data_IF_473062672883
#
_entry.id   IF_473062672883
#
_cell.length_a   1.000
_cell.length_b   1.000
_cell.length_c   1.000
_cell.angle_alpha   90.00
_cell.angle_beta   90.00
_cell.angle_gamma   90.00
#
_symmetry.space_group_name_H-M   'P 1'
#
loop_
_entity.id
_entity.type
_entity.pdbx_description
1 polymer ?
#
# COMPACT_ATOMS: atom_id res chain seq x y z
N UNK A 1 -30.20 6.01 -3.13
CA UNK A 1 -29.17 5.25 -3.25
C UNK A 1 -29.74 3.70 -2.86
N UNK A 2 -29.42 2.85 -4.29
CA UNK A 2 -29.93 1.89 -4.17
C UNK A 2 -28.49 1.01 -4.13
N UNK A 3 -28.87 -0.17 -3.23
CA UNK A 3 -27.61 -1.34 -3.47
C UNK A 3 -27.98 -2.50 -4.40
N UNK A 4 -27.22 -2.58 -5.18
CA UNK A 4 -26.98 -3.50 -6.37
C UNK A 4 -26.20 -4.53 -6.69
N UNK A 5 -25.10 -5.11 -5.73
CA UNK A 5 -25.01 -6.55 -5.14
C UNK A 5 -24.31 -6.75 -3.89
N UNK A 6 -23.73 -8.06 -3.72
CA UNK A 6 -23.56 -8.14 -2.44
C UNK A 6 -22.10 -9.23 -2.49
N UNK A 7 -21.22 -8.80 -1.86
CA UNK A 7 -19.77 -9.39 -1.92
C UNK A 7 -19.61 -10.24 -0.84
N UNK A 8 -20.28 -11.38 -0.29
CA UNK A 8 -20.21 -11.91 0.97
C UNK A 8 -19.05 -13.07 0.55
N UNK A 9 -17.38 -12.12 0.72
CA UNK A 9 -16.36 -12.79 1.46
C UNK A 9 -15.14 -11.69 1.36
N UNK A 10 -13.95 -12.13 1.68
CA UNK A 10 -13.08 -11.23 2.07
C UNK A 10 -12.65 -10.75 0.87
N UNK A 11 -12.85 -9.54 0.49
CA UNK A 11 -12.56 -9.16 -0.77
C UNK A 11 -11.37 -7.99 -0.86
N UNK A 12 -10.62 -7.55 -1.89
CA UNK A 12 -9.91 -6.55 -2.01
C UNK A 12 -10.30 -5.15 -1.34
N UNK A 13 -11.52 -4.95 -0.89
CA UNK A 13 -11.51 -3.82 -0.01
C UNK A 13 -11.76 -4.36 1.38
N UNK A 14 -11.63 -5.29 2.07
CA UNK A 14 -11.51 -5.81 3.35
C UNK A 14 -9.99 -5.60 4.04
N UNK A 15 -8.51 -6.07 3.01
CA UNK A 15 -7.53 -5.74 3.43
C UNK A 15 -6.95 -4.74 3.96
N UNK A 16 -7.13 -3.61 3.20
CA UNK A 16 -7.02 -2.21 3.27
C UNK A 16 -7.32 -1.59 4.98
N UNK A 17 -8.65 -1.67 4.85
CA UNK A 17 -9.72 -1.37 6.27
C UNK A 17 -8.69 -1.95 7.50
N UNK A 18 -8.77 -3.79 7.34
CA UNK A 18 -7.99 -4.22 8.33
C UNK A 18 -6.65 -3.89 9.17
N UNK A 19 -5.61 -3.54 7.88
CA UNK A 19 -4.47 -3.39 8.14
C UNK A 19 -4.22 -1.88 8.68
N UNK A 20 -5.07 -0.84 8.19
CA UNK A 20 -4.98 0.32 8.68
C UNK A 20 -5.49 0.48 10.37
N UNK A 21 -6.80 -0.65 10.90
CA UNK A 21 -6.81 -0.69 12.05
C UNK A 21 -6.27 -1.48 12.79
N UNK A 22 -5.08 -3.02 12.75
CA UNK A 22 -4.26 -3.36 13.18
C UNK A 22 -2.79 -2.25 12.86
N UNK A 23 -2.57 -1.45 12.52
CA UNK A 23 -0.87 -0.87 12.49
C UNK A 23 -1.43 0.44 13.39
N UNK A 24 -2.53 1.29 12.78
CA UNK A 24 -2.55 2.58 13.92
C UNK A 24 -3.22 2.69 15.17
N UNK A 25 -4.12 1.37 15.35
CA UNK A 25 -4.81 1.45 16.23
C UNK A 25 -6.45 1.86 16.33
N UNK A 26 -6.56 2.68 15.43
CA UNK A 26 -8.02 3.10 14.79
C UNK A 26 -9.10 2.34 14.61
N UNK A 27 -9.45 3.14 15.38
CA UNK A 27 -11.51 2.74 15.37
C UNK A 27 -12.35 3.56 14.67
N UNK A 28 -13.59 2.70 14.13
CA UNK A 28 -14.95 3.70 13.50
C UNK A 28 -15.29 4.14 14.75
N UNK A 29 -15.39 5.27 14.74
CA UNK A 29 -16.31 6.34 15.13
C UNK A 29 -17.57 6.19 14.97
N UNK A 30 -19.03 6.06 15.95
CA UNK A 30 -20.17 6.20 15.48
C UNK A 30 -20.62 7.14 14.98
N UNK A 31 -20.42 7.88 15.85
CA UNK A 31 -20.91 9.56 15.68
C UNK A 31 -21.06 10.24 14.10
N UNK A 32 -19.43 10.19 13.82
CA UNK A 32 -19.01 10.59 12.49
C UNK A 32 -18.89 9.84 11.48
N UNK A 33 -18.93 8.27 11.99
CA UNK A 33 -18.49 7.43 10.59
C UNK A 33 -17.30 7.61 10.27
N UNK A 34 -16.64 8.14 11.00
CA UNK A 34 -14.91 8.25 10.42
C UNK A 34 -14.17 7.38 11.40
N UNK A 35 -12.76 6.99 11.06
CA UNK A 35 -11.51 5.87 11.62
C UNK A 35 -10.70 6.94 12.37
N UNK A 36 -10.59 6.78 13.87
CA UNK A 36 -10.06 7.61 15.19
C UNK A 36 -8.95 7.15 15.07
N UNK A 37 -8.19 7.96 15.78
CA UNK A 37 -6.76 7.09 16.68
C UNK A 37 -6.19 8.11 17.30
N UNK A 38 -6.27 7.83 18.71
CA UNK A 38 -6.17 9.18 19.80
C UNK A 38 -6.18 10.27 19.50
N UNK A 39 -7.67 10.05 19.72
CA UNK A 39 -8.72 11.46 19.56
C UNK A 39 -8.47 12.33 18.56
N UNK A 40 -7.86 12.26 16.72
CA UNK A 40 -7.84 12.22 16.00
C UNK A 40 -8.24 11.42 14.30
N UNK A 41 -8.77 12.54 13.51
CA UNK A 41 -9.48 11.47 12.16
C UNK A 41 -8.34 11.02 11.72
N UNK A 42 -8.70 10.15 10.80
CA UNK A 42 -7.20 9.08 10.17
C UNK A 42 -8.13 8.69 9.28
N UNK A 43 -7.52 8.79 7.94
CA UNK A 43 -8.65 8.05 6.48
C UNK A 43 -7.27 7.08 6.06
N UNK A 44 -8.03 6.34 5.27
CA UNK A 44 -7.22 5.24 4.39
C UNK A 44 -7.48 5.82 2.69
N UNK A 45 -6.36 5.31 2.11
CA UNK A 45 -6.58 4.74 0.24
C UNK A 45 -5.87 3.78 -0.16
N UNK A 46 -6.60 2.77 -0.92
CA UNK A 46 -5.85 1.70 -1.23
C UNK A 46 -5.55 2.28 -2.90
N UNK A 47 -5.05 1.63 -3.92
CA UNK A 47 -4.78 1.37 -5.23
C UNK A 47 -4.14 -0.13 -4.85
N UNK A 48 -4.42 -1.11 -6.29
CA UNK A 48 -4.31 -2.47 -6.31
C UNK A 48 -3.58 -2.62 -7.96
N UNK A 49 -3.22 -0.64 -8.08
CA UNK A 49 -2.78 -0.38 -9.98
C UNK A 49 -1.77 0.63 -9.55
N UNK A 50 -0.59 0.47 -9.06
CA UNK A 50 0.59 1.42 -8.82
C UNK A 50 1.57 0.27 -10.16
N UNK A 51 1.97 0.70 -11.04
CA UNK A 51 2.20 -0.30 -12.31
C UNK A 51 3.65 0.98 -12.79
N UNK A 52 4.75 -0.10 -13.32
CA UNK A 52 5.57 0.46 -13.77
C UNK A 52 6.60 -0.51 -14.71
N UNK A 53 6.96 -0.70 -16.15
CA UNK A 53 8.11 -1.34 -16.52
C UNK A 53 9.13 -1.99 -15.22
N UNK A 54 9.48 -1.06 -14.70
CA UNK A 54 10.69 -1.65 -13.57
C UNK A 54 10.35 -2.62 -12.61
N UNK A 55 9.13 -2.48 -12.38
CA UNK A 55 8.72 -3.75 -11.64
C UNK A 55 8.93 -5.16 -12.09
N UNK A 56 9.38 -5.28 -12.91
CA UNK A 56 9.51 -6.61 -13.54
C UNK A 56 11.04 -7.18 -13.44
N UNK A 57 11.92 -5.92 -13.50
CA UNK A 57 13.67 -5.99 -13.32
C UNK A 57 14.27 -6.16 -11.97
N UNK A 58 13.25 -5.56 -11.28
CA UNK A 58 13.98 -5.51 -9.64
C UNK A 58 13.07 -6.27 -8.52
N UNK A 59 13.76 -6.85 -7.77
CA UNK A 59 13.47 -7.61 -6.67
C UNK A 59 11.79 -7.02 -5.66
N UNK A 60 11.45 -7.50 -5.35
CA UNK A 60 10.01 -7.28 -3.87
C UNK A 60 10.47 -6.32 -2.73
N UNK A 61 12.20 -6.96 -2.41
CA UNK A 61 12.63 -6.27 -1.10
C UNK A 61 13.31 -4.84 -2.00
N UNK A 62 13.72 -4.66 -2.91
CA UNK A 62 13.75 -3.32 -3.86
C UNK A 62 12.75 -2.30 -3.83
N UNK A 63 11.56 -3.07 -4.30
CA UNK A 63 10.82 -1.84 -4.18
C UNK A 63 10.50 -1.15 -2.52
N UNK A 64 10.07 -1.90 -1.67
CA UNK A 64 10.13 -1.45 -0.05
C UNK A 64 11.43 -0.85 -0.37
N UNK A 65 12.39 -1.21 -0.74
CA UNK A 65 13.79 -0.16 0.22
C UNK A 65 13.36 1.11 -0.65
N UNK A 66 13.43 1.49 -1.73
CA UNK A 66 12.74 2.33 -2.10
C UNK A 66 11.96 3.27 -1.79
N UNK A 67 11.08 2.96 -1.59
CA UNK A 67 9.97 3.48 -0.82
C UNK A 67 9.97 3.89 0.59
N UNK A 68 10.88 3.08 1.00
CA UNK A 68 11.20 3.54 3.00
C UNK A 68 12.56 4.54 2.31
N UNK A 69 13.27 5.06 1.72
CA UNK A 69 14.53 5.61 1.37
C UNK A 69 13.36 6.84 1.16
N UNK A 70 12.90 6.87 -0.16
CA UNK A 70 12.09 8.04 -0.26
C UNK A 70 11.51 8.94 0.93
N UNK A 71 11.34 8.43 2.02
CA UNK A 71 10.54 8.58 3.57
C UNK A 71 8.90 8.35 2.92
N UNK A 72 8.54 7.13 2.08
CA UNK A 72 7.04 7.00 1.94
C UNK A 72 6.43 5.91 2.87
N UNK A 73 7.48 5.23 2.90
CA UNK A 73 6.65 4.09 4.01
C UNK A 73 6.17 4.46 5.18
N UNK A 74 5.36 3.64 6.16
CA UNK A 74 4.65 3.75 6.93
C UNK A 74 5.40 4.10 7.81
N UNK A 75 5.16 5.20 8.97
CA UNK A 75 5.70 5.28 10.04
C UNK A 75 4.83 5.46 11.62
N UNK A 76 5.07 4.36 12.55
CA UNK A 76 4.69 3.99 13.23
C UNK A 76 4.35 4.96 14.23
N UNK A 77 5.17 6.36 14.30
CA UNK A 77 5.16 7.19 15.20
C UNK A 77 4.00 8.32 14.96
N UNK A 78 3.93 8.80 13.50
CA UNK A 78 3.15 9.87 12.79
C UNK A 78 2.31 8.82 12.75
N UNK A 79 1.93 7.33 12.09
CA UNK A 79 0.95 6.52 12.24
C UNK A 79 0.52 7.34 10.79
N UNK A 80 1.04 8.00 9.80
CA UNK A 80 1.08 7.74 8.15
C UNK A 80 2.10 6.77 7.44
N UNK A 81 1.83 7.20 6.03
CA UNK A 81 2.34 6.47 4.89
C UNK A 81 2.02 5.40 4.14
N UNK A 82 2.39 4.73 3.94
CA UNK A 82 2.42 3.70 2.68
C UNK A 82 2.87 2.53 2.90
N UNK A 83 1.65 1.62 2.97
CA UNK A 83 1.64 0.13 3.19
C UNK A 83 1.97 -0.52 1.68
N UNK A 84 2.82 -1.24 1.33
CA UNK A 84 2.93 -2.31 -0.25
C UNK A 84 2.83 -3.16 0.36
N UNK A 85 1.87 -3.45 -0.83
CA UNK A 85 1.15 -5.26 -0.79
C UNK A 85 1.33 -5.33 -1.96
N UNK A 86 0.45 -6.86 -2.22
CA UNK A 86 1.20 -7.73 -3.59
C UNK A 86 2.15 -7.72 -4.35
N UNK A 87 3.36 -7.65 -3.60
CA UNK A 87 4.86 -7.66 -4.18
C UNK A 87 4.97 -8.78 -4.82
N UNK A 88 3.87 -10.02 -5.08
CA UNK A 88 4.11 -11.14 -6.16
C UNK A 88 3.82 -10.75 -7.35
N UNK A 89 3.13 -9.59 -7.61
CA UNK A 89 2.38 -9.38 -8.64
C UNK A 89 3.49 -8.55 -9.42
N UNK A 90 4.42 -8.09 -8.49
CA UNK A 90 5.28 -6.94 -9.25
C UNK A 90 5.79 -7.52 -10.52
N UNK A 91 6.74 -8.34 -10.05
CA UNK A 91 7.52 -8.88 -11.45
C UNK A 91 6.34 -9.63 -12.81
N UNK A 92 5.64 -10.05 -12.21
CA UNK A 92 4.67 -11.18 -13.27
C UNK A 92 3.56 -10.41 -14.22
N UNK A 93 3.06 -9.11 -13.40
CA UNK A 93 2.01 -8.32 -13.89
C UNK A 93 2.46 -6.77 -13.82
N UNK A 94 3.95 -6.25 -13.33
CA UNK A 94 4.52 -4.65 -13.82
C UNK A 94 3.96 -4.13 -12.09
N UNK A 95 3.25 -4.48 -11.50
CA UNK A 95 1.65 -3.81 -10.53
C UNK A 95 2.44 -4.24 -9.19
N UNK A 96 2.31 -3.37 -8.32
CA UNK A 96 2.15 -3.54 -7.14
C UNK A 96 0.52 -2.95 -6.37
N UNK A 97 0.31 -3.39 -5.43
CA UNK A 97 -0.79 -2.61 -4.83
C UNK A 97 0.07 -1.84 -3.26
N UNK A 98 -0.90 -0.73 -3.10
CA UNK A 98 -0.16 0.09 -1.92
C UNK A 98 -1.70 0.48 -1.03
N UNK A 99 -1.71 0.54 0.24
CA UNK A 99 -3.04 1.71 1.16
C UNK A 99 -2.00 2.53 2.24
N UNK A 100 -2.16 3.81 1.46
CA UNK A 100 -2.09 5.02 2.02
C UNK A 100 -2.71 5.66 3.19
N UNK A 101 -2.25 5.90 4.57
CA UNK A 101 -2.75 5.94 5.52
C UNK A 101 -2.04 7.64 6.01
N UNK A 102 -3.02 8.70 6.32
CA UNK A 102 -3.23 10.09 6.82
C UNK A 102 -4.00 10.11 7.98
N UNK A 103 -4.07 11.75 7.95
CA UNK A 103 -5.38 12.55 8.46
C UNK A 103 -6.03 12.78 7.40
N UNK A 104 -5.72 13.29 6.17
CA UNK A 104 -6.64 13.75 5.54
C UNK A 104 -6.34 12.87 4.20
N UNK A 105 -7.56 13.17 3.16
CA UNK A 105 -7.79 12.73 2.09
C UNK A 105 -6.78 12.64 1.17
N UNK A 106 -6.76 14.39 1.09
CA UNK A 106 -5.71 14.81 -0.05
C UNK A 106 -3.56 14.16 0.06
N UNK A 107 -3.57 13.96 1.30
CA UNK A 107 -2.59 13.66 1.57
C UNK A 107 -2.42 12.48 1.24
N UNK A 108 -3.34 10.74 1.62
CA UNK A 108 -3.20 9.75 1.33
C UNK A 108 -3.12 9.89 -0.51
N UNK A 109 -4.05 10.41 -1.11
CA UNK A 109 -4.24 10.30 -2.48
C UNK A 109 -2.24 11.22 -3.18
N UNK A 110 -2.04 11.98 -2.17
CA UNK A 110 -0.71 12.55 -2.34
C UNK A 110 0.65 11.58 -2.39
N UNK A 111 0.32 10.46 -1.40
CA UNK A 111 1.28 9.08 -1.22
C UNK A 111 1.36 8.59 -2.41
N UNK A 112 0.12 8.23 -2.55
CA UNK A 112 0.06 7.30 -3.91
C UNK A 112 0.37 7.43 -5.32
N UNK A 113 -0.07 9.04 -5.54
CA UNK A 113 0.54 9.64 -6.55
C UNK A 113 2.41 9.79 -6.48
N UNK A 114 3.06 9.84 -5.13
CA UNK A 114 4.44 10.31 -4.85
C UNK A 114 4.90 8.48 -5.28
N UNK A 115 4.20 7.64 -4.70
CA UNK A 115 4.89 6.69 -4.97
C UNK A 115 5.00 6.21 -6.66
N UNK A 116 4.00 6.36 -7.35
CA UNK A 116 3.96 6.11 -8.99
C UNK A 116 4.80 7.03 -9.34
N UNK A 117 5.14 8.33 -9.04
CA UNK A 117 5.79 8.75 -9.63
C UNK A 117 7.47 8.27 -9.57
N UNK A 118 7.61 8.36 -8.26
CA UNK A 118 8.85 7.30 -7.78
C UNK A 118 9.22 6.48 -8.51
N UNK A 119 8.25 5.14 -8.54
CA UNK A 119 8.67 4.00 -9.58
C UNK A 119 8.66 4.15 -11.40
N UNK A 120 7.89 5.26 -11.44
CA UNK A 120 8.23 5.73 -12.82
C UNK A 120 9.82 6.48 -13.37
N UNK A 121 10.11 7.03 -12.66
CA UNK A 121 10.95 8.24 -12.70
C UNK A 121 12.26 7.72 -13.14
N UNK A 122 12.21 8.38 -13.97
CA UNK A 122 14.16 7.85 -14.80
C UNK A 122 15.45 7.82 -14.43
N UNK A 123 16.02 7.18 -14.18
CA UNK A 123 17.34 7.06 -13.53
C UNK A 123 17.74 6.12 -11.82
N UNK A 124 17.21 4.86 -11.72
CA UNK A 124 16.69 3.98 -10.68
C UNK A 124 17.79 3.17 -10.91
N UNK A 125 18.71 2.89 -11.12
CA UNK A 125 19.90 2.05 -11.93
C UNK A 125 19.76 1.18 -9.93
N UNK A 126 18.71 -0.13 -10.03
CA UNK A 126 19.02 -0.87 -8.63
C UNK A 126 20.00 -1.74 -8.61
N UNK A 127 20.62 -2.03 -8.00
CA UNK A 127 21.88 -3.26 -8.14
C UNK A 127 21.09 -4.71 -8.18
N UNK A 128 20.96 -5.49 -9.33
CA UNK A 128 20.23 -6.53 -9.38
C UNK A 128 21.01 -7.88 -8.63
N UNK A 129 20.39 -7.37 -6.72
CA UNK A 129 20.73 -8.76 -6.18
C UNK A 129 19.89 -9.98 -6.56
N UNK A 130 20.63 -11.23 -7.08
CA UNK A 130 19.70 -12.38 -7.48
C UNK A 130 19.56 -12.80 -6.15
N UNK A 131 17.77 -13.16 -6.13
CA UNK A 131 17.36 -13.75 -5.31
C UNK A 131 17.41 -14.96 -5.79
N UNK A 132 17.67 -16.41 -5.23
CA UNK A 132 17.11 -17.51 -5.08
C UNK A 132 15.62 -17.50 -5.06
N UNK A 133 15.37 -18.94 -5.95
CA UNK A 133 13.66 -18.82 -6.73
C UNK A 133 12.68 -19.59 -5.32
N UNK A 134 12.02 -18.62 -5.25
CA UNK A 134 10.80 -18.51 -4.07
C UNK A 134 10.71 -20.20 -3.90
N UNK A 135 10.52 -21.08 -2.62
CA UNK A 135 10.66 -21.98 -2.54
C UNK A 135 9.32 -22.21 -3.21
N UNK A 136 8.93 -23.57 -4.14
CA UNK A 136 7.72 -24.31 -4.52
C UNK A 136 7.31 -24.73 -3.35
N UNK A 137 5.68 -23.97 -2.96
CA UNK A 137 5.09 -24.42 -2.18
C UNK A 137 4.81 -26.19 -2.55
N UNK A 138 5.47 -26.87 -1.46
CA UNK A 138 5.11 -28.42 -1.86
C UNK A 138 3.72 -28.53 -1.27
N UNK A 139 3.03 -28.97 -2.21
CA UNK A 139 1.79 -29.57 -1.94
C UNK A 139 2.09 -30.97 -1.74
#
# INVERSE_FOLDING_TARGET
>A
MWAIEINARKCATTHPYFWTRTLTGAALDAENDMLHVDGRPLVYQSAEYVASPLLAEISGESVLRMIEDAGLGYDPQSKEGVLVHMLSCARAHRKIGVTAISAHHHTADGYIRAVQRLITAPGHVVESNSIPPICEART
#
